data_IF_343306097513
#
_entry.id   IF_343306097513
#
_cell.length_a   1.000
_cell.length_b   1.000
_cell.length_c   1.000
_cell.angle_alpha   90.00
_cell.angle_beta   90.00
_cell.angle_gamma   90.00
#
_symmetry.space_group_name_H-M   'P 1'
#
loop_
_entity.id
_entity.type
_entity.pdbx_description
1 polymer ?
#
# COMPACT_ATOMS: atom_id res chain seq x y z
N UNK A 1 110.11 15.70 14.53
CA UNK A 1 110.79 16.55 13.52
C UNK A 1 109.76 16.31 12.13
N UNK A 2 109.11 17.08 12.05
CA UNK A 2 107.99 17.28 10.75
C UNK A 2 107.02 15.96 10.43
N UNK A 3 105.46 16.42 10.29
CA UNK A 3 105.03 16.97 9.18
C UNK A 3 105.06 16.60 8.25
N UNK A 4 103.72 16.31 7.87
CA UNK A 4 102.17 15.90 7.54
C UNK A 4 102.02 14.84 6.80
N UNK A 5 100.87 14.01 6.01
CA UNK A 5 99.47 15.46 5.93
C UNK A 5 98.45 13.88 5.96
N UNK A 6 97.20 14.58 6.55
CA UNK A 6 96.06 14.20 6.88
C UNK A 6 95.75 13.48 5.06
N UNK A 7 95.33 12.18 5.20
CA UNK A 7 94.68 11.66 3.95
C UNK A 7 93.33 10.78 4.35
N UNK A 8 92.47 11.46 5.69
CA UNK A 8 91.15 11.51 5.93
C UNK A 8 90.29 11.65 4.93
N UNK A 9 90.32 12.14 3.85
CA UNK A 9 89.46 12.34 2.45
C UNK A 9 87.74 11.40 2.91
N UNK A 10 86.62 12.50 2.99
CA UNK A 10 85.42 11.42 2.68
C UNK A 10 84.80 10.27 2.05
N UNK A 11 84.51 9.56 2.43
CA UNK A 11 84.97 8.48 1.34
C UNK A 11 83.68 8.58 0.43
N UNK A 12 84.06 8.22 -0.52
CA UNK A 12 83.08 8.60 -1.79
C UNK A 12 81.97 8.69 -1.81
N UNK A 13 80.37 9.39 -1.57
CA UNK A 13 79.08 8.69 -1.23
C UNK A 13 78.69 8.88 -2.92
N UNK A 14 78.23 7.64 -3.46
CA UNK A 14 77.47 7.21 -4.66
C UNK A 14 76.10 7.66 -4.30
N UNK A 15 75.96 9.16 -4.86
CA UNK A 15 74.59 9.22 -5.23
C UNK A 15 74.04 8.57 -6.40
N UNK A 16 73.56 7.84 -5.87
CA UNK A 16 72.85 6.77 -6.85
C UNK A 16 71.10 7.28 -7.06
N UNK A 17 70.92 8.18 -8.12
CA UNK A 17 69.39 8.43 -8.43
C UNK A 17 68.77 7.09 -9.00
N UNK A 18 68.07 6.23 -7.91
CA UNK A 18 67.15 5.44 -8.16
C UNK A 18 65.57 5.93 -8.78
N UNK A 19 65.96 5.64 -9.92
CA UNK A 19 64.61 5.86 -10.81
C UNK A 19 63.78 4.77 -10.40
N UNK A 20 62.42 4.68 -10.13
CA UNK A 20 61.84 4.14 -10.29
C UNK A 20 61.36 3.23 -11.56
N UNK A 21 61.21 2.22 -11.93
CA UNK A 21 60.97 1.84 -13.29
C UNK A 21 59.44 2.43 -13.57
N UNK A 22 59.05 2.83 -14.80
CA UNK A 22 57.66 3.42 -14.93
C UNK A 22 56.37 2.21 -15.07
N UNK A 23 55.91 2.37 -13.63
CA UNK A 23 54.70 1.56 -14.03
C UNK A 23 53.91 1.78 -14.32
N UNK A 24 53.18 1.26 -15.54
CA UNK A 24 52.14 1.81 -16.60
C UNK A 24 51.42 1.40 -15.78
N UNK A 25 50.12 2.58 -15.25
CA UNK A 25 49.24 2.16 -14.37
C UNK A 25 48.10 1.02 -15.02
N UNK A 26 47.65 0.58 -13.92
CA UNK A 26 47.11 -0.83 -13.34
C UNK A 26 45.63 -0.69 -14.25
N UNK A 27 45.96 -0.60 -15.41
CA UNK A 27 44.58 -0.89 -16.30
C UNK A 27 43.25 -1.11 -15.86
N UNK A 28 43.36 -2.75 -15.06
CA UNK A 28 42.34 -2.84 -14.69
C UNK A 28 41.62 -2.32 -13.46
N UNK A 29 42.37 -0.86 -13.01
CA UNK A 29 41.45 0.01 -11.52
C UNK A 29 41.21 1.11 -11.58
N UNK A 30 41.90 1.77 -12.98
CA UNK A 30 41.81 3.33 -13.32
C UNK A 30 40.13 3.84 -13.84
N UNK A 31 39.64 2.98 -14.64
CA UNK A 31 38.12 3.16 -14.70
C UNK A 31 37.24 2.74 -14.36
N UNK A 32 37.28 2.21 -13.40
CA UNK A 32 36.52 1.37 -12.42
C UNK A 32 35.24 2.19 -11.87
N UNK A 33 34.28 2.44 -12.59
CA UNK A 33 32.87 2.90 -11.89
C UNK A 33 31.90 1.76 -11.26
N UNK A 34 31.85 1.79 -9.98
CA UNK A 34 30.93 1.16 -9.34
C UNK A 34 29.51 1.12 -9.35
N UNK A 35 29.27 2.97 -9.53
CA UNK A 35 28.23 2.91 -9.98
C UNK A 35 27.72 2.60 -11.20
N UNK A 36 28.66 2.31 -12.38
CA UNK A 36 28.22 1.64 -13.44
C UNK A 36 27.61 0.42 -13.65
N UNK A 37 28.14 -0.22 -12.76
CA UNK A 37 28.43 -1.89 -12.54
C UNK A 37 27.05 -2.10 -11.02
N UNK A 38 27.01 -1.15 -9.84
CA UNK A 38 26.41 -1.68 -8.94
C UNK A 38 25.09 -0.46 -8.34
N UNK A 39 25.16 0.30 -9.34
CA UNK A 39 24.12 1.72 -9.20
C UNK A 39 22.56 1.20 -8.68
N UNK A 40 22.22 0.18 -9.83
CA UNK A 40 20.53 -0.34 -9.30
C UNK A 40 20.76 -0.72 -7.80
N UNK A 41 21.66 -1.39 -7.15
CA UNK A 41 22.02 -2.06 -6.06
C UNK A 41 21.57 -0.98 -4.81
N UNK A 42 22.22 0.56 -4.89
CA UNK A 42 22.16 1.41 -4.70
C UNK A 42 21.14 2.19 -4.12
N UNK A 43 21.27 2.73 -5.67
CA UNK A 43 19.58 3.67 -6.49
C UNK A 43 18.51 3.06 -5.54
N UNK A 44 18.14 1.90 -5.95
CA UNK A 44 16.63 0.75 -5.27
C UNK A 44 16.73 1.17 -3.86
N UNK A 45 17.84 1.20 -3.16
CA UNK A 45 17.25 1.56 -1.32
C UNK A 45 16.67 2.55 -1.17
N UNK A 46 16.53 3.78 -1.94
CA UNK A 46 15.85 4.74 -1.48
C UNK A 46 14.29 4.41 -1.57
N UNK A 47 13.41 4.08 -2.58
CA UNK A 47 12.27 3.73 -3.04
C UNK A 47 12.19 2.54 -1.77
N UNK A 48 12.82 1.89 -1.62
CA UNK A 48 12.73 0.67 -0.22
C UNK A 48 12.61 1.13 0.83
N UNK A 49 13.27 2.18 1.42
CA UNK A 49 13.08 2.98 2.93
C UNK A 49 12.03 3.80 2.80
N UNK A 50 11.30 4.20 1.66
CA UNK A 50 9.72 4.85 1.66
C UNK A 50 9.08 4.23 1.73
N UNK A 51 9.02 2.78 1.17
CA UNK A 51 8.10 1.62 1.42
C UNK A 51 7.91 1.70 2.66
N UNK A 52 9.22 1.04 3.30
CA UNK A 52 9.24 0.67 4.91
C UNK A 52 8.28 1.62 5.64
N UNK A 53 8.72 3.26 5.68
CA UNK A 53 8.44 4.25 6.44
C UNK A 53 6.68 4.38 6.23
N UNK A 54 6.57 4.57 4.90
CA UNK A 54 5.11 4.19 4.51
C UNK A 54 3.85 3.26 4.95
N UNK A 55 4.96 1.86 5.36
CA UNK A 55 3.98 1.19 5.56
C UNK A 55 4.11 1.05 7.08
N UNK A 56 4.90 1.29 7.40
CA UNK A 56 5.05 1.76 9.25
C UNK A 56 3.96 2.73 9.64
N UNK A 57 3.83 3.85 8.95
CA UNK A 57 2.80 4.61 9.41
C UNK A 57 1.63 4.19 8.89
N UNK A 58 1.15 3.59 8.08
CA UNK A 58 0.08 2.80 7.69
C UNK A 58 -0.63 2.09 8.80
N UNK A 59 0.53 1.01 9.20
CA UNK A 59 0.32 0.17 10.54
C UNK A 59 -0.14 1.08 12.03
N UNK A 60 0.58 1.87 12.05
CA UNK A 60 0.69 2.91 13.07
C UNK A 60 -1.20 3.30 13.02
N UNK A 61 -1.63 3.86 12.13
CA UNK A 61 -2.75 4.57 11.89
C UNK A 61 -4.11 3.33 12.29
N UNK A 62 -3.45 2.31 11.36
CA UNK A 62 -4.45 0.86 11.73
C UNK A 62 -4.70 0.59 13.68
N UNK A 63 -3.45 0.38 14.09
CA UNK A 63 -3.23 -0.11 15.34
C UNK A 63 -4.03 1.01 16.40
N UNK A 64 -4.11 2.23 16.04
CA UNK A 64 -4.88 3.25 16.63
C UNK A 64 -6.17 3.49 16.23
N UNK A 65 -6.72 2.62 15.53
CA UNK A 65 -7.71 2.79 14.92
C UNK A 65 -8.10 3.91 14.26
N UNK A 66 -7.36 4.85 14.06
CA UNK A 66 -8.00 6.28 13.50
C UNK A 66 -8.66 6.40 12.35
N UNK A 67 -8.17 5.52 11.20
CA UNK A 67 -9.18 5.48 10.18
C UNK A 67 -10.31 4.77 10.02
N UNK A 68 -10.74 4.16 11.29
CA UNK A 68 -11.97 3.81 11.80
C UNK A 68 -13.10 4.90 12.56
N UNK A 69 -12.41 5.43 13.30
CA UNK A 69 -12.62 7.11 13.89
C UNK A 69 -12.81 7.85 12.80
N UNK A 70 -12.21 8.02 11.47
CA UNK A 70 -12.30 9.36 10.88
C UNK A 70 -13.69 9.01 9.95
N UNK A 71 -13.85 7.25 9.92
CA UNK A 71 -15.41 6.99 9.36
C UNK A 71 -16.60 7.18 10.06
N UNK A 72 -16.44 6.71 11.64
CA UNK A 72 -17.75 7.13 12.28
C UNK A 72 -17.80 8.88 12.55
N UNK A 73 -16.74 10.27 12.16
CA UNK A 73 -16.86 11.33 12.05
C UNK A 73 -17.49 11.35 10.82
N UNK A 74 -17.66 10.76 9.43
CA UNK A 74 -17.86 11.35 8.41
C UNK A 74 -17.20 11.13 7.05
N UNK A 75 -15.60 11.01 7.20
CA UNK A 75 -14.73 10.40 6.48
C UNK A 75 -15.24 9.08 5.76
N UNK A 76 -14.87 9.72 4.41
CA UNK A 76 -15.31 8.29 3.20
C UNK A 76 -14.10 7.49 3.27
N UNK A 77 -14.14 5.84 3.56
CA UNK A 77 -12.93 5.05 3.22
C UNK A 77 -11.70 5.51 2.00
N UNK A 78 -12.42 5.86 1.21
CA UNK A 78 -12.16 6.49 0.04
C UNK A 78 -11.06 7.64 -0.66
N UNK A 79 -11.95 8.62 0.54
CA UNK A 79 -10.87 10.19 0.33
C UNK A 79 -9.44 9.36 1.24
N UNK A 80 -9.83 8.80 2.21
CA UNK A 80 -8.39 8.30 3.00
C UNK A 80 -7.20 7.76 1.81
N UNK A 81 -7.51 6.93 1.16
CA UNK A 81 -7.04 6.48 0.02
C UNK A 81 -6.37 7.39 -0.63
N UNK A 82 -7.29 8.20 -1.07
CA UNK A 82 -6.93 8.96 -2.19
C UNK A 82 -5.56 10.13 -1.41
N UNK A 83 -5.93 10.67 -0.06
CA UNK A 83 -4.94 11.48 1.03
C UNK A 83 -3.40 10.67 0.25
N UNK A 84 -3.67 9.08 1.05
CA UNK A 84 -2.38 8.70 1.41
C UNK A 84 -1.50 8.33 -0.32
N UNK A 85 -2.56 8.32 -1.19
CA UNK A 85 -1.95 7.91 -2.92
C UNK A 85 -1.43 9.31 -3.17
N UNK A 86 -1.97 10.60 -2.85
CA UNK A 86 -1.32 12.04 -2.78
C UNK A 86 -0.33 12.10 -2.47
N UNK A 87 -0.30 12.00 -0.61
CA UNK A 87 1.30 12.11 -0.11
C UNK A 87 1.81 10.95 -0.55
N UNK A 88 1.78 9.89 -0.72
CA UNK A 88 2.84 9.02 -1.12
C UNK A 88 3.35 9.49 -2.55
N UNK A 89 2.73 10.01 -3.78
CA UNK A 89 3.48 10.37 -4.44
C UNK A 89 4.04 11.54 -4.61
N UNK A 90 3.61 12.23 -3.86
CA UNK A 90 4.43 13.81 -3.63
C UNK A 90 6.02 13.19 -2.80
N UNK A 91 5.58 12.14 -1.81
CA UNK A 91 6.95 11.65 -1.46
C UNK A 91 7.75 11.00 -2.36
N UNK A 92 7.39 10.32 -3.48
CA UNK A 92 8.15 9.27 -4.11
C UNK A 92 8.57 10.73 -5.15
N UNK A 93 8.20 11.53 -5.50
CA UNK A 93 8.77 12.79 -6.78
C UNK A 93 9.78 13.41 -5.75
N UNK A 94 9.69 13.69 -4.84
CA UNK A 94 10.77 14.27 -3.98
C UNK A 94 11.83 13.70 -3.82
N UNK A 95 11.32 12.08 -3.32
CA UNK A 95 12.98 11.01 -3.29
C UNK A 95 13.09 10.78 -4.64
N UNK A 96 12.59 10.97 -5.89
CA UNK A 96 13.39 10.79 -6.87
C UNK A 96 14.17 12.14 -7.45
N UNK A 97 13.76 13.27 -6.74
CA UNK A 97 14.62 14.70 -7.32
C UNK A 97 15.87 14.54 -6.42
N UNK A 98 15.85 14.22 -5.27
CA UNK A 98 16.90 13.74 -3.69
C UNK A 98 17.64 12.93 -4.93
N UNK A 99 17.37 11.33 -5.30
CA UNK A 99 18.68 10.92 -5.94
C UNK A 99 19.25 10.88 -7.69
N UNK A 100 17.95 12.07 -8.08
CA UNK A 100 18.54 12.76 -9.76
C UNK A 100 19.59 13.64 -9.20
N UNK A 101 19.46 14.42 -7.89
CA UNK A 101 20.78 15.89 -7.26
C UNK A 101 22.05 14.58 -6.79
N UNK A 102 21.65 13.77 -6.10
CA UNK A 102 22.86 12.70 -5.19
C UNK A 102 24.01 12.62 -6.90
N UNK A 103 23.34 12.00 -7.94
CA UNK A 103 23.98 11.92 -9.38
C UNK A 103 24.80 12.72 -9.48
N UNK A 104 24.26 14.25 -9.44
CA UNK A 104 25.24 15.57 -10.06
C UNK A 104 26.19 15.81 -9.21
N UNK A 105 25.85 15.55 -7.51
CA UNK A 105 26.78 15.94 -6.39
C UNK A 105 27.80 15.21 -6.39
N UNK A 106 27.42 14.10 -6.87
CA UNK A 106 28.67 12.82 -6.65
C UNK A 106 29.58 12.76 -7.91
N UNK A 107 29.10 14.02 -9.02
CA UNK A 107 29.76 13.70 -10.50
C UNK A 107 29.82 12.41 -11.20
N UNK A 108 28.59 11.76 -11.32
CA UNK A 108 28.68 10.37 -11.28
C UNK A 108 29.02 10.39 -13.17
N UNK A 109 29.60 9.41 -14.14
CA UNK A 109 29.86 9.50 -15.47
C UNK A 109 28.61 9.34 -16.08
N UNK A 110 27.55 8.53 -15.32
CA UNK A 110 26.31 8.33 -16.02
C UNK A 110 25.70 9.42 -15.98
N UNK A 111 25.16 11.00 -15.38
CA UNK A 111 24.83 11.84 -15.09
C UNK A 111 25.20 12.63 -16.20
N UNK A 112 26.36 12.44 -17.17
CA UNK A 112 26.75 13.31 -18.43
C UNK A 112 26.55 12.23 -19.44
N UNK A 113 26.12 10.95 -19.59
CA UNK A 113 25.83 10.60 -20.74
C UNK A 113 24.67 10.04 -21.25
N UNK A 114 23.73 10.39 -19.93
CA UNK A 114 22.20 9.70 -19.71
C UNK A 114 21.44 11.00 -19.75
N UNK A 115 19.90 11.67 -20.22
CA UNK A 115 19.11 12.43 -20.14
C UNK A 115 18.48 12.06 -18.41
N UNK A 116 18.79 13.42 -17.38
CA UNK A 116 17.88 13.02 -15.97
C UNK A 116 16.95 12.95 -16.58
N UNK A 117 15.71 13.77 -17.44
CA UNK A 117 14.09 13.10 -17.17
C UNK A 117 14.21 11.66 -17.94
N UNK A 118 15.31 11.02 -18.14
CA UNK A 118 14.98 9.52 -18.38
C UNK A 118 15.54 8.69 -16.95
N UNK A 119 16.20 9.02 -16.35
CA UNK A 119 17.02 8.30 -14.69
C UNK A 119 15.53 8.97 -14.30
N UNK A 120 14.85 10.10 -14.18
CA UNK A 120 13.58 10.49 -12.94
C UNK A 120 12.84 9.27 -13.57
N UNK A 121 12.46 9.67 -14.68
CA UNK A 121 10.89 8.96 -15.02
C UNK A 121 11.34 7.11 -14.29
N UNK A 122 12.38 6.60 -15.08
CA UNK A 122 12.72 5.14 -14.30
C UNK A 122 12.43 4.79 -12.85
N UNK A 123 13.00 5.82 -11.84
CA UNK A 123 12.77 6.44 -10.84
C UNK A 123 11.45 6.55 -9.82
N UNK A 124 10.85 7.15 -10.94
CA UNK A 124 9.81 7.98 -10.25
C UNK A 124 8.67 6.37 -10.71
N UNK A 125 8.76 5.36 -11.83
CA UNK A 125 8.05 4.51 -11.37
C UNK A 125 8.02 3.57 -10.51
N UNK A 126 9.54 2.85 -10.26
CA UNK A 126 10.19 2.25 -8.98
C UNK A 126 9.38 2.54 -7.87
N UNK A 127 9.57 3.71 -7.62
CA UNK A 127 9.33 4.23 -6.85
C UNK A 127 7.47 4.11 -6.15
N UNK A 128 6.78 4.60 -7.65
CA UNK A 128 5.17 4.33 -7.60
C UNK A 128 5.00 2.55 -7.27
N UNK A 129 5.89 1.93 -7.32
CA UNK A 129 5.33 0.27 -7.43
C UNK A 129 5.79 -0.04 -5.53
N UNK A 130 6.77 0.77 -4.93
CA UNK A 130 6.70 0.73 -3.88
C UNK A 130 6.19 0.98 -3.37
N UNK A 131 5.34 2.33 -3.01
CA UNK A 131 4.36 2.91 -2.24
C UNK A 131 3.12 2.13 -2.51
N UNK A 132 2.71 1.80 -3.25
CA UNK A 132 1.53 0.83 -3.51
C UNK A 132 1.58 -0.54 -3.05
N UNK A 133 3.11 -1.17 -2.95
CA UNK A 133 3.75 -2.26 -2.39
C UNK A 133 3.25 -2.18 -0.38
N UNK A 134 3.24 -0.42 -0.44
CA UNK A 134 2.95 -0.51 1.41
C UNK A 134 1.73 -0.29 1.43
N UNK A 135 0.91 0.25 0.51
CA UNK A 135 -0.31 -0.07 0.63
C UNK A 135 -1.06 -0.95 0.84
N UNK A 136 -0.66 -2.33 -0.51
CA UNK A 136 -0.50 -3.91 -0.30
C UNK A 136 -0.66 -4.27 1.02
N UNK A 137 0.66 -4.11 1.45
CA UNK A 137 1.28 -4.74 3.02
C UNK A 137 0.17 -4.02 3.62
N UNK A 138 -0.16 -3.02 4.21
CA UNK A 138 -1.10 -2.50 4.94
C UNK A 138 -2.02 -3.36 5.09
N UNK A 139 -2.93 -3.72 4.42
CA UNK A 139 -4.02 -4.31 4.62
C UNK A 139 -4.01 -5.85 5.09
N UNK A 140 -2.78 -6.81 5.21
CA UNK A 140 -2.31 -7.73 5.86
C UNK A 140 -2.06 -7.52 7.44
N UNK A 141 -1.70 -6.31 7.30
CA UNK A 141 -0.76 -5.91 8.23
C UNK A 141 -1.58 -5.82 9.57
N UNK A 142 -1.51 -6.38 10.77
CA UNK A 142 -2.59 -5.26 11.81
C UNK A 142 -1.90 -4.45 12.60
N UNK A 143 -0.27 -4.52 13.30
CA UNK A 143 0.48 -4.22 14.15
C UNK A 143 1.24 -3.08 13.37
N UNK A 144 2.14 -2.58 14.43
CA UNK A 144 3.49 -1.89 13.53
C UNK A 144 4.69 -2.67 13.57
N UNK A 145 4.56 -3.70 14.59
CA UNK A 145 5.71 -4.56 14.89
C UNK A 145 5.45 -5.59 13.47
N UNK A 146 4.55 -6.32 12.85
CA UNK A 146 3.93 -6.76 11.67
C UNK A 146 4.23 -6.36 10.69
N UNK A 147 4.16 -4.81 10.42
CA UNK A 147 4.21 -4.63 9.42
C UNK A 147 5.90 -4.24 8.96
N UNK A 148 6.86 -3.80 10.68
CA UNK A 148 8.38 -3.64 10.29
C UNK A 148 8.77 -4.81 9.95
N UNK A 149 8.39 -6.49 10.44
CA UNK A 149 9.33 -7.11 10.55
C UNK A 149 8.81 -8.01 8.96
N UNK A 150 7.66 -7.22 8.74
CA UNK A 150 7.42 -8.06 6.95
C UNK A 150 8.01 -7.05 5.89
N UNK A 151 8.43 -5.30 6.30
CA UNK A 151 9.29 -4.66 5.17
C UNK A 151 10.56 -5.33 5.32
N UNK A 152 10.92 -5.33 6.68
CA UNK A 152 12.47 -5.99 6.37
C UNK A 152 12.70 -7.00 6.11
N UNK A 153 11.54 -7.92 5.95
CA UNK A 153 11.83 -9.40 5.29
C UNK A 153 11.64 -9.01 3.43
N UNK A 154 10.64 -8.27 3.16
CA UNK A 154 10.79 -7.88 1.87
C UNK A 154 11.84 -7.33 1.61
N UNK A 155 12.19 -5.95 2.08
CA UNK A 155 13.61 -5.23 1.98
C UNK A 155 14.97 -6.00 1.57
N UNK A 156 15.64 -7.42 2.74
CA UNK A 156 16.61 -7.80 3.08
C UNK A 156 16.05 -8.85 1.04
N UNK A 157 15.24 -9.70 1.28
CA UNK A 157 15.15 -10.66 -0.21
C UNK A 157 15.24 -9.72 -1.60
N UNK A 158 14.88 -8.41 -1.65
CA UNK A 158 14.90 -7.71 -2.62
C UNK A 158 16.54 -7.38 -2.79
N UNK A 159 17.28 -7.05 -1.66
CA UNK A 159 18.55 -6.60 -1.74
C UNK A 159 19.66 -7.98 -2.41
N UNK A 160 18.83 -9.34 -1.56
CA UNK A 160 19.54 -10.70 -2.06
C UNK A 160 19.63 -10.35 -3.63
N UNK A 161 18.57 -10.31 -3.85
CA UNK A 161 17.54 -10.24 -5.36
C UNK A 161 18.74 -9.31 -6.75
N UNK A 162 18.92 -8.11 -6.21
CA UNK A 162 19.69 -6.96 -6.82
C UNK A 162 20.88 -7.15 -7.13
N UNK A 163 21.19 -7.62 -5.47
CA UNK A 163 22.73 -7.92 -5.48
C UNK A 163 23.11 -9.28 -6.74
N UNK A 164 22.09 -10.01 -6.57
CA UNK A 164 22.85 -11.21 -7.77
C UNK A 164 22.33 -10.10 -9.36
N UNK A 165 21.52 -9.48 -9.28
CA UNK A 165 21.02 -9.17 -10.82
C UNK A 165 21.46 -7.84 -11.27
N UNK A 166 22.20 -7.27 -10.57
CA UNK A 166 22.93 -5.98 -10.87
C UNK A 166 23.57 -5.76 -11.50
N UNK A 167 24.62 -7.27 -11.98
CA UNK A 167 25.52 -7.62 -13.36
C UNK A 167 24.39 -8.21 -14.26
N UNK A 168 24.67 -7.10 -14.81
CA UNK A 168 24.22 -7.22 -16.64
C UNK A 168 24.64 -8.37 -17.47
N UNK A 169 25.41 -8.72 -17.34
CA UNK A 169 26.26 -9.19 -17.89
C UNK A 169 25.88 -11.02 -17.80
N UNK A 170 25.64 -11.38 -16.35
CA UNK A 170 25.25 -12.72 -15.57
C UNK A 170 23.72 -12.93 -15.31
N UNK A 171 22.90 -11.34 -15.50
CA UNK A 171 21.25 -11.45 -16.33
C UNK A 171 21.12 -12.38 -17.25
N UNK A 172 22.11 -11.71 -18.41
CA UNK A 172 21.77 -11.84 -19.83
C UNK A 172 22.29 -13.47 -20.11
N UNK A 173 23.25 -13.90 -19.42
CA UNK A 173 23.79 -15.16 -19.29
C UNK A 173 22.59 -16.29 -18.75
N UNK A 174 21.74 -15.45 -17.84
CA UNK A 174 20.93 -16.36 -16.91
C UNK A 174 19.69 -16.95 -17.92
N UNK A 175 19.36 -15.52 -18.20
CA UNK A 175 17.51 -15.22 -18.90
C UNK A 175 17.50 -15.55 -20.60
N UNK A 176 18.64 -14.68 -20.91
CA UNK A 176 18.89 -14.09 -22.13
C UNK A 176 19.49 -14.69 -23.16
N UNK A 177 19.91 -15.79 -22.87
CA UNK A 177 21.17 -16.55 -23.94
C UNK A 177 19.98 -17.57 -24.90
N UNK A 178 20.66 -17.53 -25.84
CA UNK A 178 20.09 -18.78 -26.75
C UNK A 178 19.73 -19.87 -26.08
N UNK A 179 20.36 -20.43 -26.11
CA UNK A 179 20.01 -21.98 -25.00
C UNK A 179 19.13 -21.52 -23.42
N UNK A 180 19.34 -20.67 -23.00
CA UNK A 180 18.62 -20.70 -22.01
C UNK A 180 17.27 -20.31 -22.18
N UNK A 181 16.83 -19.48 -23.35
CA UNK A 181 15.52 -19.02 -24.08
C UNK A 181 15.18 -20.34 -24.52
N UNK A 182 15.90 -21.46 -25.02
CA UNK A 182 15.17 -22.43 -25.47
C UNK A 182 14.71 -23.40 -24.59
N UNK A 183 14.95 -23.42 -22.83
CA UNK A 183 14.34 -23.65 -21.66
C UNK A 183 12.79 -23.47 -21.46
N UNK A 184 12.00 -24.15 -21.51
CA UNK A 184 10.88 -23.67 -20.92
C UNK A 184 10.75 -23.33 -19.40
N UNK A 185 11.42 -24.35 -18.56
CA UNK A 185 11.36 -23.88 -17.79
C UNK A 185 11.51 -22.56 -17.08
N UNK A 186 12.98 -22.15 -17.83
CA UNK A 186 14.24 -20.87 -17.40
C UNK A 186 12.59 -19.44 -17.82
N UNK A 187 11.73 -19.85 -19.00
CA UNK A 187 11.15 -19.16 -19.32
C UNK A 187 10.01 -18.43 -18.27
N UNK A 188 9.93 -19.63 -17.78
CA UNK A 188 8.65 -19.41 -16.73
C UNK A 188 9.39 -18.39 -15.62
N UNK A 189 10.30 -18.83 -15.09
CA UNK A 189 11.19 -18.42 -13.62
C UNK A 189 11.18 -16.64 -14.33
N UNK A 190 11.91 -16.45 -15.79
CA UNK A 190 12.61 -15.08 -16.05
C UNK A 190 10.97 -14.34 -16.20
N UNK A 191 9.96 -15.23 -16.70
CA UNK A 191 8.91 -14.34 -16.54
C UNK A 191 8.07 -13.38 -15.05
N UNK A 192 8.42 -14.62 -14.08
CA UNK A 192 7.66 -14.04 -12.94
C UNK A 192 9.11 -12.87 -12.41
N UNK A 193 10.12 -13.07 -12.51
CA UNK A 193 11.18 -11.85 -12.61
C UNK A 193 11.01 -10.75 -13.28
N UNK A 194 10.39 -10.95 -13.83
CA UNK A 194 10.31 -9.25 -14.97
C UNK A 194 9.32 -8.80 -14.88
N UNK A 195 8.21 -9.41 -14.20
CA UNK A 195 6.87 -8.61 -13.06
C UNK A 195 7.59 -8.62 -11.30
N UNK A 196 9.04 -8.57 -11.02
CA UNK A 196 8.97 -8.11 -9.86
C UNK A 196 9.71 -6.90 -10.07
N UNK A 197 9.00 -5.67 -9.84
CA UNK A 197 9.31 -4.21 -9.68
C UNK A 197 10.90 -3.98 -9.92
N UNK A 198 11.53 -4.38 -8.31
CA UNK A 198 13.04 -4.33 -8.40
C UNK A 198 13.92 -4.74 -9.48
N UNK A 199 13.83 -6.31 -9.57
CA UNK A 199 14.32 -7.10 -10.92
C UNK A 199 13.95 -6.29 -12.37
N UNK A 200 12.79 -5.54 -12.88
CA UNK A 200 12.77 -4.87 -13.70
C UNK A 200 13.75 -3.56 -13.58
N UNK A 201 13.88 -2.70 -12.61
CA UNK A 201 14.65 -1.66 -12.27
C UNK A 201 15.52 -1.92 -12.39
N UNK A 202 16.36 -3.09 -11.93
CA UNK A 202 17.43 -3.35 -12.18
C UNK A 202 18.08 -4.01 -13.66
N UNK A 203 17.09 -4.41 -14.44
CA UNK A 203 17.65 -4.65 -15.76
C UNK A 203 17.46 -3.00 -16.38
N UNK A 204 16.60 -2.30 -16.32
CA UNK A 204 16.58 -1.42 -17.22
C UNK A 204 18.04 -0.39 -17.08
N UNK A 205 18.50 -0.15 -15.53
CA UNK A 205 19.16 0.87 -15.16
C UNK A 205 20.93 0.09 -15.63
N UNK A 206 20.65 -1.07 -15.63
CA UNK A 206 21.87 -2.10 -15.85
C UNK A 206 22.14 -1.98 -17.36
N UNK A 207 21.08 -1.70 -18.29
CA UNK A 207 21.09 -2.21 -19.95
C UNK A 207 21.58 -0.18 -19.63
N UNK A 208 21.08 0.81 -19.18
CA UNK A 208 21.59 1.91 -19.41
C UNK A 208 23.02 2.75 -18.94
N UNK A 209 23.17 1.51 -17.64
CA UNK A 209 24.18 2.22 -17.31
C UNK A 209 25.52 1.45 -18.34
N UNK A 210 25.02 0.08 -18.57
CA UNK A 210 26.50 -0.71 -19.72
C UNK A 210 26.33 0.36 -20.80
N UNK A 211 25.98 1.92 -21.16
CA UNK A 211 26.07 2.44 -22.13
C UNK A 211 26.14 3.32 -21.74
N UNK A 212 25.57 4.18 -21.11
CA UNK A 212 26.27 5.56 -20.39
C UNK A 212 27.38 5.47 -19.34
N UNK A 213 28.07 3.73 -18.81
CA UNK A 213 29.28 4.37 -18.01
C UNK A 213 30.23 3.82 -18.31
N UNK A 214 31.69 3.87 -18.24
CA UNK A 214 32.29 2.73 -18.16
C UNK A 214 32.01 1.60 -17.82
N UNK A 215 32.30 0.34 -18.30
CA UNK A 215 32.37 -1.08 -18.26
C UNK A 215 33.24 -2.00 -18.96
N UNK A 216 33.79 -3.06 -18.01
CA UNK A 216 34.70 -3.43 -18.40
C UNK A 216 34.12 -5.04 -19.38
N UNK A 217 35.00 -4.91 -20.91
CA UNK A 217 34.66 -6.15 -21.50
C UNK A 217 35.41 -7.41 -21.40
N UNK A 218 34.71 -8.10 -20.53
CA UNK A 218 35.92 -9.82 -20.69
C UNK A 218 35.99 -10.48 -22.04
N UNK A 219 35.62 -10.16 -22.92
CA UNK A 219 35.67 -10.97 -24.02
C UNK A 219 36.78 -9.99 -25.13
N UNK A 220 37.48 -8.60 -24.55
CA UNK A 220 38.07 -7.87 -25.63
C UNK A 220 38.88 -7.36 -24.20
N UNK A 221 39.09 -7.88 -22.88
CA UNK A 221 39.86 -7.44 -21.87
C UNK A 221 40.26 -5.76 -21.40
N UNK A 222 39.05 -4.88 -22.04
CA UNK A 222 39.55 -3.94 -22.25
C UNK A 222 37.92 -3.13 -22.10
N UNK A 223 38.36 -1.86 -20.97
CA UNK A 223 37.61 -0.78 -20.95
C UNK A 223 36.83 -0.49 -21.53
N UNK A 224 35.62 -0.41 -22.19
CA UNK A 224 35.01 0.72 -23.02
C UNK A 224 34.53 1.73 -22.70
N UNK A 225 34.65 2.70 -23.47
CA UNK A 225 34.08 4.15 -22.96
C UNK A 225 32.63 4.17 -23.50
N UNK A 226 31.84 5.32 -22.67
CA UNK A 226 30.61 5.48 -22.53
C UNK A 226 30.01 6.23 -23.98
N UNK A 227 28.96 5.37 -24.69
CA UNK A 227 28.03 5.92 -25.90
C UNK A 227 27.54 7.10 -25.12
N UNK A 228 26.42 7.35 -24.33
CA UNK A 228 25.49 7.38 -24.41
C UNK A 228 24.13 6.76 -24.23
N UNK A 229 23.44 7.06 -23.49
CA UNK A 229 21.82 6.28 -24.05
C UNK A 229 20.93 7.14 -23.73
N UNK A 230 19.94 7.83 -24.91
CA UNK A 230 18.81 8.46 -24.70
C UNK A 230 17.65 8.07 -25.26
N UNK A 231 17.06 8.79 -25.09
CA UNK A 231 15.25 8.59 -25.62
C UNK A 231 15.13 7.85 -26.94
N UNK A 232 16.11 8.16 -28.20
CA UNK A 232 15.86 7.10 -29.50
C UNK A 232 16.53 5.93 -28.85
N UNK A 233 16.91 5.39 -27.93
CA UNK A 233 17.45 4.14 -27.94
C UNK A 233 15.99 3.76 -26.85
N UNK A 234 15.34 3.64 -26.47
CA UNK A 234 14.23 2.88 -25.59
C UNK A 234 14.00 2.49 -25.93
N UNK A 235 13.65 1.80 -26.99
CA UNK A 235 13.25 0.64 -27.73
C UNK A 235 13.82 -0.44 -28.91
N UNK A 236 15.53 0.00 -27.57
CA UNK A 236 16.47 -0.44 -29.14
C UNK A 236 16.97 -1.74 -28.19
N UNK A 237 16.58 -3.02 -29.55
CA UNK A 237 17.02 -4.41 -29.19
C UNK A 237 18.08 -4.95 -30.03
N UNK A 238 19.16 -5.60 -29.45
CA UNK A 238 20.29 -6.18 -30.15
C UNK A 238 20.89 -7.33 -29.76
N UNK A 239 20.95 -8.81 -30.59
CA UNK A 239 21.82 -10.00 -30.50
C UNK A 239 23.37 -9.30 -30.31
N UNK A 240 23.74 -9.76 -29.32
CA UNK A 240 25.20 -10.23 -28.76
C UNK A 240 26.04 -10.74 -28.43
N UNK A 241 27.45 -11.61 -29.06
CA UNK A 241 28.07 -12.58 -28.92
C UNK A 241 28.72 -12.57 -27.91
N UNK A 242 28.07 -13.39 -26.57
CA UNK A 242 29.06 -13.04 -25.34
C UNK A 242 30.04 -14.92 -25.59
N UNK A 243 31.30 -14.36 -26.13
CA UNK A 243 32.23 -15.26 -26.45
C UNK A 243 32.99 -16.19 -25.29
N UNK A 244 32.49 -15.81 -24.21
CA UNK A 244 32.86 -16.46 -22.63
C UNK A 244 32.11 -17.37 -22.50
N UNK A 245 31.04 -17.70 -23.00
CA UNK A 245 30.29 -18.99 -22.91
C UNK A 245 29.77 -19.74 -25.00
N UNK A 246 30.41 -19.35 -25.65
CA UNK A 246 30.25 -19.27 -27.29
C UNK A 246 28.84 -18.94 -27.49
N UNK A 247 27.75 -18.23 -27.07
CA UNK A 247 26.82 -18.25 -26.70
C UNK A 247 26.32 -16.67 -27.67
N UNK A 248 24.84 -16.25 -28.08
CA UNK A 248 24.24 -15.36 -28.40
C UNK A 248 23.55 -14.78 -27.55
N UNK A 249 22.84 -13.78 -26.82
CA UNK A 249 22.24 -13.27 -25.62
C UNK A 249 21.30 -11.94 -26.52
N UNK A 250 20.03 -12.05 -26.09
CA UNK A 250 19.34 -11.33 -26.94
C UNK A 250 18.91 -9.81 -25.34
N UNK A 251 19.60 -8.39 -26.46
CA UNK A 251 18.69 -7.69 -25.01
C UNK A 251 17.90 -7.03 -25.81
N UNK A 252 16.61 -6.98 -24.47
CA UNK A 252 15.70 -6.53 -24.75
C UNK A 252 15.50 -4.75 -24.50
N UNK A 253 14.05 -4.52 -25.46
CA UNK A 253 14.43 -2.70 -24.99
C UNK A 253 14.03 -2.37 -23.59
N UNK A 254 14.52 -1.54 -23.35
CA UNK A 254 14.55 -0.65 -21.75
C UNK A 254 12.35 -0.52 -21.93
N UNK A 255 11.97 -0.04 -23.21
CA UNK A 255 10.84 0.10 -22.76
C UNK A 255 9.91 -1.40 -22.96
N UNK A 256 10.10 -2.22 -22.90
CA UNK A 256 9.65 -3.55 -22.84
C UNK A 256 9.47 -4.09 -21.47
N UNK A 257 10.79 -3.73 -20.64
CA UNK A 257 10.63 -3.63 -19.57
C UNK A 257 9.92 -2.60 -18.48
N UNK A 258 9.63 -1.40 -19.04
CA UNK A 258 8.84 0.06 -18.38
C UNK A 258 7.23 -0.73 -18.32
N UNK A 259 6.83 -1.42 -19.22
CA UNK A 259 5.80 -1.77 -19.70
C UNK A 259 5.72 -2.95 -18.62
N UNK A 260 6.40 -4.16 -18.14
CA UNK A 260 6.33 -5.34 -16.98
C UNK A 260 6.41 -4.26 -15.85
N UNK A 261 6.98 -3.25 -15.56
CA UNK A 261 6.94 -3.02 -14.23
C UNK A 261 5.80 -1.94 -14.21
N UNK A 262 5.09 -1.52 -15.40
CA UNK A 262 3.93 -0.44 -15.12
C UNK A 262 2.85 -1.65 -15.68
N UNK A 263 2.71 -2.87 -15.55
CA UNK A 263 1.73 -3.54 -15.88
C UNK A 263 1.80 -4.20 -14.40
N UNK A 264 2.70 -4.49 -13.50
CA UNK A 264 3.36 -4.99 -12.07
C UNK A 264 2.53 -3.56 -11.11
N UNK A 265 2.76 -2.26 -11.48
CA UNK A 265 2.23 -1.65 -10.64
C UNK A 265 0.89 -1.25 -10.83
N UNK A 266 -0.12 -1.79 -11.54
CA UNK A 266 -1.65 -1.95 -12.21
C UNK A 266 -2.02 -3.35 -11.00
N UNK A 267 -1.24 -4.12 -11.17
CA UNK A 267 -1.56 -5.52 -10.45
C UNK A 267 -1.62 -5.34 -9.17
N UNK A 268 -0.41 -4.63 -8.48
CA UNK A 268 -0.67 -4.18 -6.87
C UNK A 268 -1.76 -3.28 -6.51
N UNK A 269 -2.08 -2.23 -7.89
CA UNK A 269 -3.04 -1.41 -7.65
C UNK A 269 -4.35 -2.24 -7.44
N UNK A 270 -4.76 -3.29 -7.99
CA UNK A 270 -5.82 -3.56 -8.36
C UNK A 270 -5.51 -5.08 -6.73
N UNK A 271 -4.77 -5.70 -6.66
CA UNK A 271 -4.35 -6.59 -5.66
C UNK A 271 -5.18 -5.74 -4.44
N UNK A 272 -4.44 -4.53 -4.02
CA UNK A 272 -4.53 -3.76 -2.79
C UNK A 272 -6.29 -3.20 -2.85
N UNK A 273 -6.80 -3.05 -3.81
CA UNK A 273 -8.36 -2.52 -3.86
C UNK A 273 -8.73 -3.58 -3.61
N UNK A 274 -8.73 -5.17 -4.26
CA UNK A 274 -9.23 -6.26 -3.55
C UNK A 274 -9.13 -6.29 -2.49
N UNK A 275 -8.07 -6.10 -1.72
CA UNK A 275 -7.73 -6.99 -0.38
C UNK A 275 -8.49 -6.01 0.51
N UNK A 276 -8.51 -4.12 0.24
CA UNK A 276 -8.84 -3.53 1.01
C UNK A 276 -10.34 -3.93 1.53
N UNK A 277 -11.03 -3.99 0.74
CA UNK A 277 -12.62 -4.56 0.31
C UNK A 277 -13.08 -6.24 1.02
N UNK A 278 -12.39 -6.61 0.88
CA UNK A 278 -12.30 -8.10 1.08
C UNK A 278 -12.07 -8.67 3.04
N UNK A 279 -11.15 -7.79 3.68
CA UNK A 279 -10.63 -8.03 4.93
C UNK A 279 -11.33 -6.98 5.41
N UNK A 280 -12.47 -7.91 6.41
CA UNK A 280 -13.13 -7.16 7.16
C UNK A 280 -11.96 -6.61 8.61
N UNK A 281 -11.11 -6.71 8.90
CA UNK A 281 -10.38 -6.31 9.62
C UNK A 281 -10.04 -4.56 9.10
N UNK A 282 -10.38 -4.30 7.89
CA UNK A 282 -9.94 -2.87 7.55
C UNK A 282 -11.04 -2.16 7.24
N UNK A 283 -12.26 -2.52 7.13
CA UNK A 283 -13.44 -1.55 7.06
C UNK A 283 -14.71 -1.91 8.05
N UNK A 284 -14.25 -3.28 8.87
CA UNK A 284 -15.31 -3.36 10.59
C UNK A 284 -16.08 -4.27 9.30
N UNK A 285 -16.50 -4.41 8.00
CA UNK A 285 -17.43 -5.22 7.24
C UNK A 285 -16.56 -5.72 6.17
N UNK A 286 -16.69 -6.83 5.72
CA UNK A 286 -15.97 -7.56 4.42
C UNK A 286 -17.30 -7.73 3.45
N UNK A 287 -16.85 -6.85 2.29
CA UNK A 287 -17.84 -7.19 0.99
C UNK A 287 -17.27 -8.85 0.65
N UNK A 288 -18.82 -9.28 -0.39
CA UNK A 288 -17.94 -10.64 -1.10
C UNK A 288 -17.01 -10.65 -1.81
N UNK A 289 -16.74 -11.74 -1.99
CA UNK A 289 -15.29 -12.20 -2.68
C UNK A 289 -15.60 -11.82 -4.41
N UNK A 290 -16.87 -11.53 -4.88
CA UNK A 290 -17.60 -11.44 -5.72
C UNK A 290 -17.74 -9.85 -5.82
N UNK A 291 -17.77 -8.86 -5.07
CA UNK A 291 -18.10 -7.75 -5.09
C UNK A 291 -17.55 -7.13 -6.00
N UNK A 292 -16.54 -6.77 -6.51
CA UNK A 292 -16.77 -6.51 -8.02
C UNK A 292 -17.52 -6.70 -9.20
N UNK A 293 -18.34 -7.35 -9.11
CA UNK A 293 -18.89 -7.95 -10.06
C UNK A 293 -20.87 -7.76 -9.66
N UNK A 294 -20.84 -7.14 -8.74
CA UNK A 294 -22.32 -6.80 -7.99
C UNK A 294 -22.32 -5.54 -8.49
N UNK A 295 -23.37 -4.43 -9.19
CA UNK A 295 -23.71 -3.80 -9.70
C UNK A 295 -24.18 -2.54 -8.23
N UNK A 296 -24.66 -3.09 -7.47
CA UNK A 296 -24.99 -2.61 -6.07
C UNK A 296 -23.54 -1.40 -5.74
N UNK A 297 -22.07 -2.28 -5.59
CA UNK A 297 -20.82 -1.86 -5.58
C UNK A 297 -20.81 -0.56 -6.29
N UNK A 298 -20.65 -0.69 -7.75
CA UNK A 298 -20.86 0.60 -8.36
C UNK A 298 -21.34 1.84 -8.07
N UNK A 299 -22.98 1.79 -8.01
CA UNK A 299 -23.82 2.37 -8.05
C UNK A 299 -23.20 3.44 -6.41
N UNK A 300 -22.62 2.22 -5.56
CA UNK A 300 -22.52 3.42 -4.28
C UNK A 300 -20.84 4.19 -4.38
N UNK A 301 -20.02 3.35 -5.49
CA UNK A 301 -18.89 4.26 -5.58
C UNK A 301 -19.13 5.46 -6.85
N UNK A 302 -20.40 5.52 -7.46
CA UNK A 302 -20.10 6.21 -8.70
C UNK A 302 -22.00 6.99 -8.48
N UNK A 303 -22.10 7.69 -7.82
CA UNK A 303 -23.52 8.23 -7.36
C UNK A 303 -24.39 8.78 -8.49
N UNK A 304 -23.67 8.84 -9.78
CA UNK A 304 -24.11 9.26 -11.01
C UNK A 304 -24.70 8.30 -11.55
N UNK A 305 -24.66 6.77 -11.29
CA UNK A 305 -25.11 5.00 -11.65
C UNK A 305 -26.03 5.27 -10.96
N UNK A 306 -26.72 6.01 -10.23
CA UNK A 306 -28.02 5.96 -9.22
C UNK A 306 -29.10 6.54 -10.06
N UNK A 307 -30.08 5.45 -10.89
CA UNK A 307 -31.35 5.37 -11.16
C UNK A 307 -31.97 6.32 -10.45
N UNK A 308 -32.83 7.21 -10.15
CA UNK A 308 -33.68 7.72 -9.49
C UNK A 308 -35.10 6.80 -9.52
N UNK A 309 -35.41 5.95 -10.64
CA UNK A 309 -36.81 5.23 -10.55
C UNK A 309 -36.62 3.50 -9.86
N UNK A 310 -35.47 3.20 -9.09
CA UNK A 310 -35.00 1.97 -8.38
C UNK A 310 -35.06 2.42 -6.98
N UNK A 311 -35.07 3.21 -6.17
CA UNK A 311 -35.39 3.71 -5.34
C UNK A 311 -36.96 3.53 -4.50
N UNK A 312 -38.08 3.43 -5.16
CA UNK A 312 -39.10 3.51 -5.08
C UNK A 312 -39.87 2.07 -4.99
N UNK A 313 -38.98 1.46 -6.09
CA UNK A 313 -39.51 -0.14 -5.77
C UNK A 313 -38.78 -0.72 -4.82
N UNK A 314 -37.67 -0.88 -4.32
CA UNK A 314 -37.06 -1.49 -3.22
C UNK A 314 -37.39 -0.95 -1.83
N UNK A 315 -37.87 0.21 -1.97
CA UNK A 315 -39.00 0.24 -0.88
C UNK A 315 -40.36 -0.24 -0.47
N UNK A 316 -40.86 -0.55 -1.29
CA UNK A 316 -42.23 -1.88 -1.80
C UNK A 316 -41.92 -2.93 -1.58
N UNK A 317 -40.72 -3.53 -1.41
CA UNK A 317 -39.97 -5.10 -1.02
C UNK A 317 -39.24 -4.96 0.73
N UNK A 318 -39.80 -3.93 1.49
CA UNK A 318 -39.73 -4.50 3.29
C UNK A 318 -40.68 -5.37 3.13
N UNK A 319 -40.30 -6.68 3.63
CA UNK A 319 -40.61 -7.65 3.68
C UNK A 319 -40.93 -7.58 5.24
N UNK A 320 -42.51 -7.63 5.33
CA UNK A 320 -43.09 -7.44 6.90
C UNK A 320 -42.16 -8.52 7.28
N UNK A 321 -41.73 -8.38 8.41
CA UNK A 321 -41.64 -9.82 9.38
C UNK A 321 -42.52 -9.76 9.63
N UNK A 322 -43.45 -11.29 9.55
CA UNK A 322 -43.95 -11.69 10.55
C UNK A 322 -44.07 -12.57 11.74
N UNK A 323 -44.48 -12.25 12.46
CA UNK A 323 -44.65 -12.70 13.86
C UNK A 323 -44.16 -14.30 14.00
N UNK A 324 -44.40 -15.00 13.17
CA UNK A 324 -44.52 -16.43 13.01
C UNK A 324 -42.94 -16.73 12.79
N UNK A 325 -41.85 -15.54 12.10
CA UNK A 325 -40.49 -15.80 11.95
C UNK A 325 -39.56 -15.79 13.14
N UNK A 326 -40.15 -14.88 14.01
CA UNK A 326 -39.35 -14.57 15.63
C UNK A 326 -39.60 -15.85 16.63
N UNK A 327 -39.36 -16.78 15.80
CA UNK A 327 -39.52 -18.39 17.16
C UNK A 327 -38.33 -18.11 18.02
N UNK A 328 -38.21 -17.69 19.55
CA UNK A 328 -36.74 -17.66 20.13
C UNK A 328 -37.73 -18.30 21.78
N UNK A 329 -37.48 -19.43 22.27
CA UNK A 329 -37.66 -19.18 23.47
C UNK A 329 -36.85 -19.19 24.38
N UNK A 330 -37.12 -18.08 25.27
CA UNK A 330 -36.62 -17.46 26.29
C UNK A 330 -37.64 -17.15 27.51
N UNK A 331 -37.65 -18.05 28.35
CA UNK A 331 -38.28 -17.65 29.65
C UNK A 331 -37.18 -18.07 31.01
N UNK A 332 -37.23 -16.77 32.10
CA UNK A 332 -38.00 -16.56 32.73
C UNK A 332 -38.62 -15.19 33.10
N UNK A 333 -39.93 -14.75 32.99
CA UNK A 333 -41.15 -14.35 33.77
C UNK A 333 -40.87 -13.05 35.07
N UNK A 334 -39.70 -11.71 34.18
CA UNK A 334 -40.56 -10.97 35.07
C UNK A 334 -40.35 -9.42 34.19
N UNK A 335 -38.79 -9.82 33.25
CA UNK A 335 -38.47 -8.73 32.27
C UNK A 335 -39.52 -8.85 31.14
N UNK A 336 -39.74 -9.95 31.03
CA UNK A 336 -40.29 -10.11 29.12
C UNK A 336 -41.72 -9.06 28.60
N UNK A 337 -42.74 -8.92 29.99
CA UNK A 337 -43.18 -8.39 30.14
C UNK A 337 -43.41 -6.60 29.04
N UNK A 338 -42.34 -6.16 29.84
CA UNK A 338 -42.31 -4.71 29.31
C UNK A 338 -41.43 -4.99 27.63
N UNK A 339 -40.49 -5.56 27.71
CA UNK A 339 -39.78 -5.97 26.19
C UNK A 339 -40.88 -6.23 25.14
N UNK A 340 -41.82 -7.27 25.31
CA UNK A 340 -42.86 -7.51 24.60
C UNK A 340 -43.84 -6.31 24.07
N UNK A 341 -44.00 -5.33 25.03
CA UNK A 341 -44.90 -4.30 25.40
C UNK A 341 -44.16 -3.59 24.06
N UNK A 342 -43.08 -2.85 24.30
CA UNK A 342 -42.12 -2.19 23.99
C UNK A 342 -42.29 -2.24 21.60
N UNK A 343 -41.92 -4.06 22.10
CA UNK A 343 -41.70 -4.38 20.41
C UNK A 343 -43.27 -4.24 19.74
N UNK A 344 -44.32 -4.08 20.34
CA UNK A 344 -45.38 -4.27 20.03
C UNK A 344 -45.80 -2.42 19.84
N UNK A 345 -44.94 -1.99 20.85
CA UNK A 345 -45.16 -0.34 20.40
C UNK A 345 -44.91 0.47 19.27
N UNK A 346 -43.06 -0.01 19.47
CA UNK A 346 -42.26 0.39 17.86
C UNK A 346 -42.85 -0.44 16.69
N UNK A 347 -43.47 -1.54 16.48
CA UNK A 347 -44.36 -2.10 15.48
C UNK A 347 -45.28 -1.15 15.18
N UNK A 348 -46.32 -1.03 16.00
CA UNK A 348 -47.23 -0.05 15.59
C UNK A 348 -47.13 1.40 15.12
N UNK A 349 -45.76 2.12 15.54
CA UNK A 349 -45.83 3.25 15.15
C UNK A 349 -45.09 2.48 13.84
N UNK A 350 -44.31 2.06 13.55
CA UNK A 350 -43.79 1.82 12.26
C UNK A 350 -44.91 1.63 11.42
N UNK A 351 -46.03 1.01 11.62
CA UNK A 351 -46.93 0.13 10.78
C UNK A 351 -47.92 1.81 10.66
N UNK A 352 -47.96 2.46 11.47
CA UNK A 352 -48.97 3.95 10.81
C UNK A 352 -47.55 4.84 10.74
N UNK A 353 -46.56 4.15 10.20
CA UNK A 353 -45.62 5.24 9.67
C UNK A 353 -44.98 6.81 10.39
N UNK A 354 -45.28 6.58 11.41
CA UNK A 354 -45.25 7.67 12.70
C UNK A 354 -44.01 7.97 12.44
N UNK A 355 -43.17 9.61 12.17
CA UNK A 355 -42.04 10.04 11.86
C UNK A 355 -41.46 10.02 13.56
N UNK A 356 -40.12 9.22 13.55
CA UNK A 356 -39.37 9.50 14.24
C UNK A 356 -38.27 10.56 14.67
N UNK A 357 -38.35 11.94 15.46
CA UNK A 357 -37.69 12.59 15.48
C UNK A 357 -36.16 12.41 15.65
N UNK A 358 -36.11 11.05 16.59
CA UNK A 358 -34.63 10.13 17.23
C UNK A 358 -34.50 9.22 16.81
N UNK A 359 -34.22 8.14 17.59
CA UNK A 359 -34.19 6.64 16.84
C UNK A 359 -34.96 6.08 17.10
N UNK A 360 -35.18 4.55 16.08
CA UNK A 360 -36.52 4.38 15.93
C UNK A 360 -35.05 2.70 15.49
N UNK A 361 -35.21 1.84 16.17
CA UNK A 361 -34.65 0.02 16.34
C UNK A 361 -35.66 -0.53 15.61
N UNK A 362 -35.58 -1.17 14.83
CA UNK A 362 -36.95 -2.53 14.55
C UNK A 362 -36.59 -3.82 14.49
N UNK A 363 -36.39 -4.36 15.11
CA UNK A 363 -35.67 -6.03 15.22
C UNK A 363 -34.09 -5.81 14.79
N UNK A 364 -33.08 -4.92 15.20
CA UNK A 364 -31.97 -5.19 14.71
C UNK A 364 -31.22 -6.73 15.25
N UNK A 365 -30.73 -7.45 14.41
CA UNK A 365 -29.97 -7.78 15.14
C UNK A 365 -28.59 -8.32 14.68
N UNK A 366 -27.49 -9.01 15.23
CA UNK A 366 -25.99 -9.18 14.78
C UNK A 366 -25.87 -10.78 14.92
N UNK A 367 -25.19 -11.42 13.48
CA UNK A 367 -24.87 -12.57 14.57
C UNK A 367 -23.11 -12.93 13.25
N UNK A 368 -22.21 -13.11 14.46
CA UNK A 368 -20.84 -13.71 13.91
C UNK A 368 -21.10 -14.93 13.36
N UNK A 369 -21.07 -15.35 11.93
CA UNK A 369 -20.87 -16.40 11.23
C UNK A 369 -19.37 -17.33 11.47
N UNK A 370 -19.54 -18.19 12.31
CA UNK A 370 -17.73 -18.72 12.27
C UNK A 370 -17.14 -19.24 10.94
N UNK A 371 -17.89 -19.74 10.25
CA UNK A 371 -17.89 -20.38 8.69
C UNK A 371 -17.20 -19.62 7.86
N UNK A 372 -17.04 -19.49 6.79
CA UNK A 372 -17.05 -18.26 5.66
C UNK A 372 -18.36 -18.06 5.16
N UNK A 373 -18.57 -17.38 4.33
CA UNK A 373 -19.59 -17.40 3.51
C UNK A 373 -20.99 -17.19 4.21
N UNK A 374 -21.36 -16.97 5.82
CA UNK A 374 -22.10 -16.80 6.57
C UNK A 374 -23.15 -18.44 6.47
N UNK A 375 -22.27 -19.53 6.44
CA UNK A 375 -22.93 -20.89 6.47
C UNK A 375 -23.21 -21.20 8.12
N UNK A 376 -24.44 -20.92 8.29
CA UNK A 376 -25.07 -21.31 9.25
C UNK A 376 -24.41 -22.43 10.79
N UNK A 377 -23.83 -22.11 11.49
CA UNK A 377 -22.57 -23.03 12.17
C UNK A 377 -23.39 -22.84 13.67
N UNK A 378 -23.39 -25.01 14.40
CA UNK A 378 -24.36 -24.45 15.82
C UNK A 378 -23.24 -23.44 16.53
N UNK A 379 -22.35 -23.10 16.23
CA UNK A 379 -20.82 -22.54 17.19
C UNK A 379 -21.35 -20.68 16.56
N UNK A 380 -22.09 -20.17 16.15
CA UNK A 380 -22.44 -19.19 15.61
C UNK A 380 -22.55 -18.01 17.02
N UNK A 381 -22.22 -16.78 17.05
CA UNK A 381 -22.25 -16.12 18.38
C UNK A 381 -23.28 -14.80 17.86
N UNK A 382 -24.46 -15.51 18.27
CA UNK A 382 -25.27 -13.48 18.44
C UNK A 382 -25.23 -12.85 19.46
N UNK A 383 -24.47 -11.79 18.46
CA UNK A 383 -24.01 -10.55 19.33
C UNK A 383 -24.94 -9.67 19.82
N UNK A 384 -26.49 -9.36 18.91
CA UNK A 384 -27.22 -8.85 19.18
C UNK A 384 -28.66 -9.71 18.81
N UNK A 385 -29.85 -10.23 19.76
CA UNK A 385 -31.00 -10.80 19.57
C UNK A 385 -32.41 -9.72 19.17
N UNK A 386 -32.58 -9.02 18.15
CA UNK A 386 -33.71 -8.51 17.89
C UNK A 386 -34.04 -7.49 18.90
N UNK A 387 -33.44 -6.70 18.76
CA UNK A 387 -33.76 -4.82 19.57
C UNK A 387 -34.78 -3.92 19.09
N UNK A 388 -35.69 -3.90 19.53
CA UNK A 388 -36.87 -3.15 19.03
C UNK A 388 -36.64 -1.79 20.01
N UNK A 389 -36.61 -0.68 19.51
CA UNK A 389 -37.01 0.40 20.90
C UNK A 389 -37.34 1.67 19.72
N UNK A 390 -37.88 2.28 20.26
CA UNK A 390 -37.95 3.77 19.97
C UNK A 390 -37.54 4.93 20.86
N UNK A 391 -36.28 6.08 20.83
CA UNK A 391 -35.58 6.92 21.40
C UNK A 391 -36.08 8.34 20.82
N UNK A 392 -36.95 8.75 21.56
CA UNK A 392 -38.00 10.33 21.46
C UNK A 392 -36.27 11.55 21.04
N UNK A 393 -36.68 12.55 20.82
CA UNK A 393 -36.37 13.98 21.02
C UNK A 393 -36.35 14.03 22.27
N UNK A 394 -34.92 14.73 23.01
CA UNK A 394 -34.69 15.12 24.05
C UNK A 394 -34.39 14.08 25.21
N UNK A 395 -34.91 13.03 24.85
CA UNK A 395 -34.45 11.87 25.71
C UNK A 395 -33.05 11.40 25.98
N UNK A 396 -32.92 11.15 26.91
CA UNK A 396 -31.34 10.90 27.69
C UNK A 396 -31.69 8.79 27.60
N UNK A 397 -31.17 8.50 27.02
CA UNK A 397 -30.69 6.42 26.99
C UNK A 397 -29.42 6.63 27.44
N UNK A 398 -29.93 5.76 28.90
CA UNK A 398 -28.70 5.06 29.32
C UNK A 398 -28.78 3.17 29.11
N UNK A 399 -27.67 3.12 28.11
CA UNK A 399 -27.63 1.44 27.94
C UNK A 399 -26.87 0.74 28.80
N UNK A 400 -27.18 -0.03 29.63
CA UNK A 400 -26.71 -0.52 30.94
C UNK A 400 -26.46 -2.67 30.41
N UNK A 401 -25.65 -2.98 31.03
CA UNK A 401 -25.44 -4.60 31.00
C UNK A 401 -24.29 -4.62 31.04
N UNK A 402 -24.30 -6.40 31.20
CA UNK A 402 -22.76 -6.84 31.64
C UNK A 402 -21.69 -6.89 30.27
N UNK A 403 -20.63 -6.91 30.52
CA UNK A 403 -19.78 -7.31 29.38
C UNK A 403 -20.32 -8.64 28.39
N UNK A 404 -19.98 -8.24 27.34
CA UNK A 404 -20.31 -9.12 26.18
C UNK A 404 -21.79 -9.14 25.79
N UNK A 405 -23.04 -8.46 26.26
CA UNK A 405 -24.39 -7.96 26.52
C UNK A 405 -24.59 -7.14 24.96
N UNK A 406 -23.84 -7.14 24.43
CA UNK A 406 -24.12 -6.60 22.65
C UNK A 406 -24.15 -5.17 22.86
N UNK A 407 -23.80 -4.13 23.93
CA UNK A 407 -24.35 -3.13 23.79
C UNK A 407 -23.13 -1.95 22.72
N UNK A 408 -21.72 -2.17 22.76
CA UNK A 408 -21.20 -2.19 21.94
C UNK A 408 -21.16 -2.46 20.32
N UNK A 409 -22.01 -3.75 20.32
CA UNK A 409 -22.12 -4.15 19.12
C UNK A 409 -23.47 -3.21 18.16
N UNK A 410 -24.79 -3.41 19.15
CA UNK A 410 -25.56 -2.23 18.30
C UNK A 410 -25.35 -0.58 18.52
N UNK A 411 -24.24 -0.14 19.16
CA UNK A 411 -23.62 1.16 18.91
C UNK A 411 -23.21 1.15 17.35
N UNK A 412 -21.86 0.11 17.25
CA UNK A 412 -21.41 -0.05 15.71
C UNK A 412 -22.22 -0.06 15.06
N UNK A 413 -23.59 -0.69 14.89
CA UNK A 413 -24.73 -0.81 14.13
C UNK A 413 -25.24 0.71 14.25
N UNK A 414 -25.67 1.56 14.64
CA UNK A 414 -26.46 2.84 15.12
C UNK A 414 -25.32 3.93 14.12
N UNK A 415 -23.89 3.43 14.40
CA UNK A 415 -22.92 4.09 13.73
C UNK A 415 -22.47 3.94 12.20
N UNK A 416 -23.03 2.38 12.05
CA UNK A 416 -22.44 2.41 10.74
C UNK A 416 -21.13 2.06 10.41
N UNK A 417 -20.59 2.09 11.53
CA UNK A 417 -18.86 0.53 11.68
C UNK A 417 -19.60 -0.70 11.42
N UNK A 418 -20.63 -1.05 11.57
CA UNK A 418 -20.97 -2.46 11.89
C UNK A 418 -22.26 -2.69 10.80
N UNK A 419 -22.36 -3.17 9.85
CA UNK A 419 -24.03 -3.56 9.25
C UNK A 419 -24.67 -4.56 10.14
N UNK A 420 -25.99 -4.36 10.38
CA UNK A 420 -26.61 -5.71 11.20
C UNK A 420 -27.06 -6.34 9.96
N UNK A 421 -26.73 -8.02 10.63
CA UNK A 421 -27.04 -8.96 9.98
C UNK A 421 -28.59 -9.37 9.79
N UNK A 422 -29.65 -8.80 10.48
CA UNK A 422 -31.37 -8.56 10.26
C UNK A 422 -31.41 -7.39 11.10
N UNK A 423 -33.14 -6.92 10.79
CA UNK A 423 -33.58 -5.83 11.25
C UNK A 423 -32.84 -4.24 10.31
N UNK A 424 -33.41 -3.32 10.66
CA UNK A 424 -32.96 -1.97 10.33
C UNK A 424 -33.43 -1.18 11.58
N UNK A 425 -32.62 0.25 11.23
CA UNK A 425 -33.18 1.64 12.39
C UNK A 425 -32.86 2.64 11.63
N UNK A 426 -33.85 3.36 11.73
CA UNK A 426 -33.94 4.44 11.66
C UNK A 426 -33.13 5.67 12.50
N UNK A 427 -32.49 7.03 12.33
CA UNK A 427 -32.05 7.83 12.89
C UNK A 427 -32.54 9.50 12.60
N UNK A 428 -33.43 10.13 13.00
CA UNK A 428 -34.23 11.40 12.48
C UNK A 428 -35.03 11.27 11.07
N UNK A 429 -35.31 9.76 10.75
CA UNK A 429 -35.72 8.85 9.83
C UNK A 429 -35.10 8.72 8.52
N UNK A 430 -33.86 9.02 8.78
CA UNK A 430 -33.07 8.29 8.24
C UNK A 430 -32.47 6.70 8.47
N UNK A 431 -32.58 5.60 7.27
CA UNK A 431 -31.91 4.33 7.68
C UNK A 431 -30.63 4.16 7.33
N UNK A 432 -29.97 3.81 8.68
CA UNK A 432 -28.62 3.32 8.75
C UNK A 432 -27.90 2.30 7.55
N UNK A 433 -28.75 1.36 6.69
CA UNK A 433 -27.94 1.14 5.82
C UNK A 433 -28.09 1.57 4.23
N UNK A 434 -28.74 3.02 4.18
CA UNK A 434 -28.91 3.60 2.90
C UNK A 434 -28.28 5.06 2.77
N UNK A 435 -28.36 5.85 4.23
CA UNK A 435 -28.62 7.41 4.40
C UNK A 435 -26.99 7.09 5.04
N UNK A 436 -26.51 6.47 5.78
CA UNK A 436 -25.77 6.56 6.87
C UNK A 436 -24.48 8.11 6.53
N UNK A 437 -24.16 8.81 5.55
CA UNK A 437 -23.52 9.74 4.82
C UNK A 437 -24.15 10.87 5.31
N UNK A 438 -25.43 10.78 5.10
CA UNK A 438 -26.44 12.00 6.36
C UNK A 438 -26.41 11.97 7.44
N UNK A 439 -26.80 10.55 8.18
CA UNK A 439 -27.07 10.55 9.03
C UNK A 439 -25.71 10.84 10.54
N UNK A 440 -24.10 10.52 9.12
CA UNK A 440 -23.42 11.02 9.59
C UNK A 440 -22.98 12.52 9.79
N UNK A 441 -23.47 13.20 9.31
CA UNK A 441 -23.33 14.91 9.12
C UNK A 441 -24.34 15.67 10.50
N UNK A 442 -25.85 14.40 10.85
CA UNK A 442 -26.07 15.28 11.91
C UNK A 442 -25.76 14.56 13.33
N UNK A 443 -25.17 13.49 13.31
CA UNK A 443 -24.85 12.97 14.48
C UNK A 443 -23.43 13.56 15.04
N UNK A 444 -23.48 12.83 16.34
CA UNK A 444 -22.13 13.51 17.39
C UNK A 444 -21.68 12.19 17.99
N UNK A 445 -20.44 11.54 17.31
CA UNK A 445 -20.00 10.30 17.96
C UNK A 445 -18.94 10.15 19.12
N UNK A 446 -19.15 9.96 20.17
CA UNK A 446 -17.66 9.33 20.82
C UNK A 446 -17.15 8.34 21.37
N UNK A 447 -16.48 7.89 20.31
CA UNK A 447 -16.16 6.35 20.35
C UNK A 447 -15.40 5.66 21.58
N UNK A 448 -15.53 4.56 21.50
CA UNK A 448 -14.41 3.99 23.22
C UNK A 448 -13.12 3.98 22.94
N UNK A 449 -12.46 4.39 22.10
CA UNK A 449 -10.43 4.98 21.94
C UNK A 449 -10.91 6.13 21.41
N UNK A 450 -9.75 6.68 21.76
CA UNK A 450 -9.19 8.12 21.29
C UNK A 450 -8.80 8.29 19.99
N UNK A 451 -9.43 9.37 19.26
CA UNK A 451 -9.01 9.47 17.86
C UNK A 451 -8.68 10.70 17.81
N UNK A 452 -7.05 10.45 18.51
CA UNK A 452 -6.19 11.42 18.65
C UNK A 452 -4.75 11.41 17.64
N UNK A 453 -3.73 12.75 17.17
CA UNK A 453 -3.06 12.57 16.33
C UNK A 453 -1.75 13.32 17.36
N UNK A 454 -1.23 12.67 17.75
CA UNK A 454 0.31 12.83 18.19
C UNK A 454 0.75 14.19 17.86
N UNK A 455 0.57 14.74 16.58
CA UNK A 455 1.35 15.48 16.03
C UNK A 455 0.25 16.64 16.14
N UNK A 456 -0.67 16.58 16.26
CA UNK A 456 -2.14 17.87 16.61
C UNK A 456 -1.92 18.11 17.78
N UNK A 457 -2.07 19.85 17.62
CA UNK A 457 -2.72 20.38 19.38
C UNK A 457 -4.08 19.97 19.33
N UNK A 458 -4.33 20.59 20.94
CA UNK A 458 -5.96 20.31 20.71
C UNK A 458 -6.71 21.00 20.25
N UNK A 459 -6.47 22.14 19.71
CA UNK A 459 -7.40 23.53 18.51
C UNK A 459 -7.22 23.28 17.64
N UNK A 460 -5.66 22.46 17.19
CA UNK A 460 -5.90 21.89 15.87
C UNK A 460 -7.18 20.42 15.35
N UNK A 461 -6.96 19.93 16.66
CA UNK A 461 -8.19 18.86 16.42
C UNK A 461 -9.44 18.74 16.71
N UNK A 462 -9.91 19.97 17.03
CA UNK A 462 -11.07 20.79 17.14
C UNK A 462 -11.30 21.41 15.86
N UNK A 463 -10.30 22.14 15.13
CA UNK A 463 -10.03 22.93 14.09
C UNK A 463 -10.91 22.03 12.98
N UNK A 464 -9.84 20.61 13.02
CA UNK A 464 -10.39 19.61 11.85
C UNK A 464 -11.52 18.95 12.41
N UNK A 465 -12.24 18.81 13.39
CA UNK A 465 -13.22 17.53 13.17
C UNK A 465 -14.41 18.51 12.85
N UNK A 466 -14.17 20.00 13.51
CA UNK A 466 -15.62 21.30 13.23
C UNK A 466 -15.23 21.65 11.59
N UNK A 467 -14.19 21.49 10.83
CA UNK A 467 -14.03 21.41 9.39
C UNK A 467 -15.12 20.13 8.52
N UNK A 468 -14.91 18.87 9.00
CA UNK A 468 -15.38 17.41 8.85
C UNK A 468 -16.58 17.37 8.65
N UNK A 469 -16.93 18.44 9.88
CA UNK A 469 -18.76 18.75 10.51
C UNK A 469 -18.99 19.57 9.37
N UNK A 470 -18.68 20.59 8.61
CA UNK A 470 -18.87 21.22 8.24
C UNK A 470 -19.49 22.67 8.75
N UNK A 471 -19.08 22.85 10.09
CA UNK A 471 -19.32 23.48 11.29
C UNK A 471 -18.42 25.22 10.36
N UNK A 472 -19.58 26.28 10.37
CA UNK A 472 -18.98 27.67 9.89
C UNK A 472 -17.76 28.07 10.45
N UNK A 473 -16.49 28.52 9.86
CA UNK A 473 -16.16 29.18 10.52
C UNK A 473 -16.21 30.96 11.12
N UNK A 474 -16.27 30.41 12.54
CA UNK A 474 -16.32 31.82 13.32
C UNK A 474 -15.48 32.51 13.61
#
# INVERSE_FOLDING_TARGET
MHEDEDLDGPAPEIETDVQDFPSPLDRLFQRVEIMGTFGAYYFILGPLLSFMVISSDLAKEKELRLRQGLNVVGVSHTIYWIHWTIVGTILNILQCFVLCMCGYAFDFVLWHHVPVTLIFYIFFWVGQCMVFLAFLISTFTRTMEAANKFSYSIILLNLIVEFIFSDVDLTYKLFYSKQTMAMGYVQAVRTVFEYLPTFSFSYMFGVISHRGSYYFNFNSFNWQEPRGFDWSLWDYEEWYQVKSINDWVYIRSVSYMMHKLQTSFWVIVILFWYFDHVLASNRGAAYALYFPFQPAYWRSVFPFLKNKEGEQVRNKKKRVLSEKDLGTQVNPEGTIQSVDAEMKRVLQDEEKDIFSEGIRIVGIQKVYFRLPFGIKSTRDVHAVKGVFMNIEKNELLCLLGHNGAGKSTLFNMLTGILGPTEGYAKICGLDIRSEQEQIRRIIGVVPQFDILWDQLTAMEHMRMFSKIKGVPNQ
#
